data_IF_057867531594
#
_entry.id   IF_057867531594
#
_cell.length_a   1.000
_cell.length_b   1.000
_cell.length_c   1.000
_cell.angle_alpha   90.00
_cell.angle_beta   90.00
_cell.angle_gamma   90.00
#
_symmetry.space_group_name_H-M   'P 1'
#
loop_
_entity.id
_entity.type
_entity.pdbx_description
1 polymer ?
#
# COMPACT_ATOMS: atom_id res chain seq x y z
N UNK A 1 26.43 1.53 -25.96
CA UNK A 1 26.03 0.55 -24.84
C UNK A 1 24.65 0.93 -24.05
N UNK A 2 24.05 0.32 -24.80
CA UNK A 2 22.31 0.29 -23.99
C UNK A 2 22.25 -0.37 -22.56
N UNK A 3 21.76 0.59 -22.01
CA UNK A 3 21.59 0.26 -20.16
C UNK A 3 20.34 -0.61 -20.38
N UNK A 4 20.58 -1.95 -20.41
CA UNK A 4 19.14 -2.86 -20.30
C UNK A 4 19.41 -2.88 -18.48
N UNK A 5 18.19 -1.65 -17.98
CA UNK A 5 17.84 -1.52 -16.63
C UNK A 5 17.15 -3.13 -16.59
N UNK A 6 17.46 -3.30 -14.89
CA UNK A 6 17.45 -4.85 -14.77
C UNK A 6 16.01 -4.80 -14.03
N UNK A 7 15.08 -3.44 -14.27
CA UNK A 7 13.87 -3.50 -13.86
C UNK A 7 12.75 -4.15 -14.87
N UNK A 8 13.10 -4.64 -16.00
CA UNK A 8 12.58 -5.11 -16.64
C UNK A 8 12.12 -6.28 -16.61
N UNK A 9 13.02 -6.96 -15.54
CA UNK A 9 12.31 -8.63 -14.87
C UNK A 9 11.82 -8.05 -14.02
N UNK A 10 11.54 -7.02 -13.21
CA UNK A 10 10.86 -7.23 -12.20
C UNK A 10 9.33 -6.17 -11.66
N UNK A 11 9.13 -5.98 -13.27
CA UNK A 11 8.10 -4.86 -13.30
C UNK A 11 6.61 -6.11 -13.44
N UNK A 12 6.25 -6.82 -12.11
CA UNK A 12 5.74 -7.53 -11.46
C UNK A 12 5.34 -7.20 -10.15
N UNK A 13 4.01 -6.29 -10.14
CA UNK A 13 2.70 -5.94 -9.65
C UNK A 13 2.83 -5.43 -7.95
N UNK A 14 2.27 -4.35 -7.60
CA UNK A 14 1.73 -4.01 -6.39
C UNK A 14 0.84 -5.55 -5.72
N UNK A 15 2.36 -5.73 -4.91
CA UNK A 15 2.56 -7.28 -4.94
C UNK A 15 1.30 -8.09 -4.76
N UNK A 16 0.45 -8.78 -5.68
CA UNK A 16 0.13 -10.00 -5.10
C UNK A 16 1.57 -10.47 -5.21
N UNK A 17 1.54 -11.55 -4.25
CA UNK A 17 2.65 -12.89 -4.12
C UNK A 17 2.32 -13.91 -5.05
N UNK A 18 2.80 -14.06 -5.97
CA UNK A 18 2.74 -15.15 -7.41
C UNK A 18 2.95 -16.53 -6.56
N UNK A 19 4.05 -16.44 -5.65
CA UNK A 19 4.44 -17.32 -4.88
C UNK A 19 3.74 -18.64 -4.83
N UNK A 20 3.92 -20.09 -5.02
CA UNK A 20 2.87 -21.08 -4.98
C UNK A 20 2.92 -21.16 -3.09
N UNK A 21 1.58 -21.33 -2.69
CA UNK A 21 0.99 -21.49 -1.56
C UNK A 21 1.36 -23.33 -1.35
N UNK A 22 2.21 -23.67 -0.99
CA UNK A 22 2.48 -25.22 -0.66
C UNK A 22 2.47 -26.16 0.52
N UNK A 23 0.80 -25.96 0.88
CA UNK A 23 0.25 -26.82 1.77
C UNK A 23 -0.70 -27.39 0.84
N UNK A 24 -0.40 -28.23 0.38
CA UNK A 24 -1.50 -29.66 -0.39
C UNK A 24 -2.09 -30.51 0.88
N UNK A 25 -3.59 -29.95 0.91
CA UNK A 25 -4.28 -30.93 1.45
C UNK A 25 -3.90 -32.55 1.50
N UNK A 26 -4.12 -33.36 2.81
CA UNK A 26 -3.95 -34.29 2.23
C UNK A 26 -4.96 -35.58 1.17
N UNK A 27 -6.00 -34.59 0.84
CA UNK A 27 -7.27 -35.34 0.18
C UNK A 27 -7.09 -34.21 -1.31
N UNK A 28 -6.13 -33.35 -2.11
CA UNK A 28 -6.46 -32.93 -2.88
C UNK A 28 -5.93 -34.19 -4.07
N UNK A 29 -6.97 -34.98 -5.20
CA UNK A 29 -6.72 -35.40 -6.35
C UNK A 29 -5.43 -35.10 -7.35
N UNK A 30 -4.89 -35.70 -7.90
CA UNK A 30 -3.84 -35.52 -8.61
C UNK A 30 -3.96 -34.35 -9.77
N UNK A 31 -4.73 -34.37 -10.37
CA UNK A 31 -5.84 -33.59 -11.22
C UNK A 31 -6.30 -32.55 -10.71
N UNK A 32 -6.76 -31.99 -9.92
CA UNK A 32 -6.66 -30.78 -8.94
C UNK A 32 -5.44 -30.01 -8.74
N UNK A 33 -4.50 -30.58 -8.29
CA UNK A 33 -3.10 -30.34 -8.28
C UNK A 33 -2.74 -29.55 -9.76
N UNK A 34 -2.64 -30.65 -11.07
CA UNK A 34 -2.17 -30.09 -12.27
C UNK A 34 -3.17 -29.10 -13.04
N UNK A 35 -4.55 -29.12 -12.50
CA UNK A 35 -5.17 -27.80 -13.39
C UNK A 35 -4.32 -26.53 -12.12
N UNK A 36 -4.40 -26.60 -10.89
CA UNK A 36 -3.73 -25.67 -9.79
C UNK A 36 -2.66 -25.21 -10.80
N UNK A 37 -1.44 -25.88 -10.63
CA UNK A 37 0.03 -25.85 -11.60
C UNK A 37 -0.19 -24.91 -12.51
N UNK A 38 -1.20 -25.13 -13.46
CA UNK A 38 -1.30 -24.73 -15.17
C UNK A 38 -1.56 -23.60 -14.81
N UNK A 39 -3.05 -22.92 -14.01
CA UNK A 39 -3.16 -22.22 -13.78
C UNK A 39 -2.51 -21.04 -13.64
N UNK A 40 -1.28 -21.44 -12.29
CA UNK A 40 -0.28 -20.27 -12.35
C UNK A 40 0.53 -20.11 -13.07
N UNK A 41 1.19 -21.16 -13.88
CA UNK A 41 1.86 -21.18 -14.97
C UNK A 41 0.92 -20.08 -15.93
N UNK A 42 -0.17 -19.74 -16.26
CA UNK A 42 -1.26 -18.67 -16.82
C UNK A 42 -0.71 -17.28 -15.91
N UNK A 43 -1.26 -17.69 -14.91
CA UNK A 43 -1.21 -15.87 -13.77
C UNK A 43 0.09 -15.25 -13.92
N UNK A 44 1.37 -15.88 -13.94
CA UNK A 44 2.84 -15.54 -13.86
C UNK A 44 2.89 -14.67 -15.07
N UNK A 45 2.20 -15.63 -16.31
CA UNK A 45 2.84 -14.81 -17.38
C UNK A 45 1.05 -13.70 -18.12
N UNK A 46 0.58 -13.65 -17.29
CA UNK A 46 -0.25 -12.43 -17.14
C UNK A 46 -1.77 -12.91 -17.97
N UNK A 47 -1.88 -14.44 -18.45
CA UNK A 47 -3.25 -14.80 -19.13
C UNK A 47 -3.95 -15.31 -18.31
N UNK A 48 -4.98 -14.15 -17.76
CA UNK A 48 -5.84 -14.27 -16.54
C UNK A 48 -7.00 -14.73 -17.30
N UNK A 49 -7.65 -14.82 -18.13
CA UNK A 49 -8.71 -15.84 -18.26
C UNK A 49 -8.03 -17.14 -18.63
N UNK A 50 -7.19 -17.34 -19.02
CA UNK A 50 -6.72 -19.06 -19.30
C UNK A 50 -6.60 -19.67 -17.93
N UNK A 51 -5.92 -18.54 -17.15
CA UNK A 51 -5.62 -18.57 -15.65
C UNK A 51 -6.94 -19.19 -14.45
N UNK A 52 -7.92 -18.49 -14.73
CA UNK A 52 -9.43 -18.21 -14.40
C UNK A 52 -10.01 -19.78 -14.69
N UNK A 53 -9.84 -20.46 -16.13
CA UNK A 53 -10.49 -21.41 -16.83
C UNK A 53 -9.64 -22.78 -15.72
N UNK A 54 -8.35 -22.70 -15.41
CA UNK A 54 -7.54 -24.22 -14.61
C UNK A 54 -8.21 -23.73 -13.37
N UNK A 55 -7.91 -23.05 -12.95
CA UNK A 55 -8.27 -22.63 -11.38
C UNK A 55 -10.23 -23.07 -10.92
N UNK A 56 -10.97 -23.25 -12.08
CA UNK A 56 -12.34 -23.76 -11.82
C UNK A 56 -12.35 -24.89 -11.88
N UNK A 57 -11.36 -25.49 -12.84
CA UNK A 57 -11.05 -26.70 -13.20
C UNK A 57 -10.71 -27.55 -12.05
N UNK A 58 -9.39 -27.18 -10.97
CA UNK A 58 -8.99 -27.23 -10.00
C UNK A 58 -10.06 -27.09 -8.95
N UNK A 59 -10.93 -26.29 -8.79
CA UNK A 59 -11.75 -25.75 -8.06
C UNK A 59 -12.93 -26.98 -7.74
N UNK A 60 -13.24 -27.14 -9.09
CA UNK A 60 -14.28 -28.48 -9.13
C UNK A 60 -14.12 -29.71 -8.59
N UNK A 61 -12.51 -30.25 -8.43
CA UNK A 61 -12.36 -31.10 -8.01
C UNK A 61 -11.64 -30.96 -6.74
N UNK A 62 -11.73 -29.99 -6.18
CA UNK A 62 -11.05 -29.38 -4.40
C UNK A 62 -11.69 -28.26 -4.18
N UNK A 63 -12.81 -27.72 -3.59
CA UNK A 63 -13.72 -26.56 -3.52
C UNK A 63 -13.24 -25.91 -2.52
N UNK A 64 -12.04 -26.82 -1.16
CA UNK A 64 -11.80 -26.27 -0.18
C UNK A 64 -9.98 -25.54 -0.46
N UNK A 65 -9.44 -25.85 -1.76
CA UNK A 65 -8.57 -25.04 -1.63
C UNK A 65 -8.30 -23.73 -1.40
N UNK A 66 -7.60 -23.38 -0.78
CA UNK A 66 -7.42 -22.01 0.04
C UNK A 66 -6.21 -21.19 -1.00
N UNK A 67 -5.34 -21.91 -1.61
CA UNK A 67 -4.62 -21.74 -2.32
C UNK A 67 -5.00 -21.39 -3.94
N UNK A 68 -5.75 -22.26 -3.97
CA UNK A 68 -6.46 -22.02 -5.77
C UNK A 68 -7.47 -21.05 -5.46
N UNK A 69 -8.35 -20.37 -4.36
CA UNK A 69 -8.91 -19.99 -4.39
C UNK A 69 -8.38 -18.28 -4.59
N UNK A 70 -7.02 -18.19 -4.04
CA UNK A 70 -6.33 -16.84 -3.64
C UNK A 70 -5.76 -16.44 -5.05
N UNK A 71 -5.17 -17.77 -5.86
CA UNK A 71 -4.64 -17.82 -6.86
C UNK A 71 -5.88 -17.60 -8.11
N UNK A 72 -7.19 -18.06 -7.75
CA UNK A 72 -8.23 -17.50 -8.62
C UNK A 72 -8.69 -16.17 -8.13
N UNK A 73 -8.78 -15.71 -7.28
CA UNK A 73 -8.65 -14.21 -6.59
C UNK A 73 -7.77 -13.20 -6.99
N UNK A 74 -6.43 -13.58 -7.21
CA UNK A 74 -5.30 -12.73 -8.16
C UNK A 74 -5.91 -12.63 -9.46
N UNK A 75 -6.21 -13.63 -10.11
CA UNK A 75 -6.81 -13.48 -11.59
C UNK A 75 -7.75 -12.61 -11.78
N UNK A 76 -9.10 -12.43 -10.64
CA UNK A 76 -9.51 -12.00 -10.85
C UNK A 76 -9.18 -10.45 -10.86
N UNK A 77 -8.86 -10.23 -10.18
CA UNK A 77 -8.23 -9.25 -9.51
C UNK A 77 -7.28 -8.46 -10.81
N UNK A 78 -6.57 -9.19 -11.44
CA UNK A 78 -5.60 -8.69 -12.63
C UNK A 78 -6.84 -8.34 -14.47
N UNK A 79 -7.86 -8.88 -13.56
CA UNK A 79 -9.56 -8.71 -14.58
C UNK A 79 -10.21 -7.53 -14.35
N UNK A 80 -9.89 -6.78 -13.23
CA UNK A 80 -10.33 -6.18 -12.65
C UNK A 80 -11.77 -6.07 -12.23
N UNK A 81 -12.25 -7.96 -11.78
CA UNK A 81 -13.30 -8.23 -11.08
C UNK A 81 -13.35 -8.03 -9.61
N UNK A 82 -13.33 -7.32 -9.25
CA UNK A 82 -13.12 -6.89 -7.32
C UNK A 82 -13.76 -7.84 -6.63
N UNK A 83 -15.17 -7.81 -6.87
CA UNK A 83 -15.99 -8.19 -6.59
C UNK A 83 -16.19 -10.11 -6.09
N UNK A 84 -15.65 -10.41 -7.39
CA UNK A 84 -15.45 -11.47 -7.33
C UNK A 84 -13.88 -12.41 -6.53
N UNK A 85 -13.08 -11.23 -7.00
CA UNK A 85 -11.63 -11.34 -6.08
C UNK A 85 -11.88 -11.44 -4.50
N UNK A 86 -12.70 -10.38 -4.08
CA UNK A 86 -13.00 -10.24 -2.75
C UNK A 86 -13.52 -11.29 -2.15
N UNK A 87 -14.82 -12.09 -2.77
CA UNK A 87 -15.25 -13.24 -2.57
C UNK A 87 -14.49 -14.57 -2.71
N UNK A 88 -13.21 -15.00 -3.20
CA UNK A 88 -12.52 -15.86 -3.45
C UNK A 88 -11.24 -15.30 -2.13
N UNK A 89 -11.13 -14.52 -1.82
CA UNK A 89 -10.29 -14.04 -1.03
C UNK A 89 -10.76 -14.02 0.74
N UNK A 90 -11.92 -14.03 0.71
CA UNK A 90 -12.78 -13.92 1.75
C UNK A 90 -13.07 -15.76 2.37
N UNK A 91 -13.23 -16.42 1.00
CA UNK A 91 -13.08 -18.00 1.32
C UNK A 91 -11.97 -18.23 1.61
N UNK A 92 -11.02 -18.26 0.91
CA UNK A 92 -9.59 -18.60 1.39
C UNK A 92 -9.53 -18.27 3.02
N UNK A 93 -9.48 -16.58 3.12
CA UNK A 93 -9.55 -16.71 4.66
C UNK A 93 -10.25 -17.40 5.76
N UNK A 94 -11.25 -17.68 5.65
CA UNK A 94 -12.26 -18.69 6.01
C UNK A 94 -11.53 -20.29 6.65
N UNK A 95 -10.51 -20.90 5.32
CA UNK A 95 -10.44 -21.94 5.26
C UNK A 95 -8.72 -21.97 5.57
N UNK A 96 -8.28 -20.75 5.77
CA UNK A 96 -6.35 -20.83 6.02
C UNK A 96 -6.20 -19.29 6.56
N UNK A 97 -7.09 -19.00 7.69
CA UNK A 97 -6.98 -17.74 8.48
C UNK A 97 -5.80 -17.15 9.04
N UNK A 98 -4.65 -18.07 8.58
CA UNK A 98 -2.98 -17.62 8.76
C UNK A 98 -2.70 -17.35 7.55
N UNK A 99 -2.97 -17.48 6.76
CA UNK A 99 -2.49 -17.05 4.88
C UNK A 99 -2.27 -15.67 4.65
N UNK A 100 -1.12 -15.26 4.59
CA UNK A 100 -1.02 -13.41 4.55
C UNK A 100 -1.43 -13.36 3.59
N UNK A 101 -1.10 -14.04 2.81
CA UNK A 101 -1.15 -13.97 0.93
C UNK A 101 -2.58 -13.51 1.05
N UNK A 102 -3.41 -13.81 1.55
CA UNK A 102 -5.15 -14.06 1.59
C UNK A 102 -5.25 -12.40 1.95
N UNK A 103 -5.21 -12.29 2.67
CA UNK A 103 -5.18 -10.86 3.33
C UNK A 103 -4.72 -9.97 2.83
N UNK A 104 -3.18 -10.01 2.28
CA UNK A 104 -2.55 -9.03 1.05
C UNK A 104 -3.43 -8.32 -0.35
N UNK A 105 -3.75 -9.94 -0.73
CA UNK A 105 -3.73 -9.50 -2.03
C UNK A 105 -5.53 -9.08 -1.95
N UNK A 106 -6.45 -9.35 -0.77
CA UNK A 106 -7.44 -9.11 -0.64
C UNK A 106 -7.24 -7.02 -0.40
N UNK A 107 -6.71 -6.85 0.66
CA UNK A 107 -6.06 -5.32 0.99
C UNK A 107 -5.40 -4.87 -0.47
N UNK A 108 -4.85 -5.10 -1.42
CA UNK A 108 -4.85 -4.62 -2.63
C UNK A 108 -6.07 -4.39 -3.14
N UNK A 109 -7.01 -5.28 -3.48
CA UNK A 109 -8.06 -5.18 -4.27
C UNK A 109 -9.37 -4.14 -3.15
N UNK A 110 -9.01 -3.76 -2.03
CA UNK A 110 -9.62 -2.82 -1.76
C UNK A 110 -8.84 -1.66 -1.72
N UNK A 111 -7.73 -1.62 -2.26
CA UNK A 111 -6.52 -0.04 -2.30
C UNK A 111 -6.79 0.58 -4.08
N UNK A 112 -7.45 -1.06 -4.59
CA UNK A 112 -7.82 -0.44 -6.01
C UNK A 112 -9.01 -0.16 -6.42
N UNK A 113 -9.97 -0.76 -4.72
CA UNK A 113 -11.23 0.41 -5.00
C UNK A 113 -11.01 1.20 -4.03
N UNK A 114 -10.37 2.15 -4.16
CA UNK A 114 -10.01 3.11 -3.07
C UNK A 114 -10.62 3.13 -1.42
N UNK A 115 -10.72 2.00 -1.34
CA UNK A 115 -11.11 1.62 0.15
C UNK A 115 -9.84 1.35 1.04
N UNK A 116 -9.07 2.69 1.29
CA UNK A 116 -7.77 2.56 1.88
C UNK A 116 -7.61 2.17 3.80
N UNK A 117 -9.23 2.28 4.06
CA UNK A 117 -9.20 1.89 5.79
C UNK A 117 -9.48 0.07 5.81
N UNK A 118 -10.07 -0.31 4.85
CA UNK A 118 -10.03 -1.34 4.82
C UNK A 118 -8.73 -1.94 4.20
N UNK A 119 -8.28 -1.54 3.14
CA UNK A 119 -6.82 -2.06 2.58
C UNK A 119 -5.26 -2.12 3.73
N UNK A 120 -5.55 -1.18 4.39
CA UNK A 120 -4.72 -0.55 5.42
C UNK A 120 -4.99 -1.72 6.63
N UNK A 121 -6.35 -2.43 7.29
CA UNK A 121 -6.55 -3.15 8.10
C UNK A 121 -5.97 -4.61 7.57
N UNK A 122 -5.94 -5.50 6.49
CA UNK A 122 -5.60 -6.39 5.72
C UNK A 122 -4.51 -6.19 5.51
N UNK A 123 -4.15 -5.11 5.34
CA UNK A 123 -2.27 -5.31 5.32
C UNK A 123 -1.27 -5.33 6.69
N UNK A 124 -1.73 -4.40 7.66
CA UNK A 124 -2.05 -5.11 9.02
C UNK A 124 -1.91 -6.55 9.61
N UNK A 125 -3.13 -7.43 8.94
CA UNK A 125 -3.49 -8.20 9.25
C UNK A 125 -2.20 -9.46 8.67
N UNK A 126 -1.88 -9.01 7.64
CA UNK A 126 -0.91 -9.28 6.78
C UNK A 126 0.68 -9.79 7.43
N UNK A 127 1.27 -8.44 7.81
CA UNK A 127 2.11 -8.19 8.57
C UNK A 127 1.85 -8.87 9.76
N UNK A 128 0.59 -8.74 10.93
CA UNK A 128 0.90 -9.81 12.06
C UNK A 128 0.87 -10.96 11.70
N UNK A 129 0.58 -11.65 10.69
CA UNK A 129 0.26 -12.90 10.35
C UNK A 129 1.89 -13.84 9.45
N UNK A 130 2.91 -12.49 9.28
CA UNK A 130 3.89 -12.64 9.03
C UNK A 130 4.97 -11.32 8.46
N UNK A 131 5.62 -10.94 9.76
CA UNK A 131 6.19 -9.97 9.61
C UNK A 131 7.52 -9.93 8.86
N UNK A 132 7.86 -10.99 8.52
CA UNK A 132 9.51 -10.90 7.20
C UNK A 132 8.87 -10.77 5.85
N UNK A 133 7.52 -10.22 5.15
CA UNK A 133 6.96 -9.95 3.81
C UNK A 133 7.09 -8.53 3.87
N UNK A 134 8.08 -7.86 2.82
CA UNK A 134 8.47 -6.70 2.56
C UNK A 134 7.05 -5.97 1.91
N UNK A 135 6.18 -6.61 1.35
CA UNK A 135 5.46 -6.64 0.06
C UNK A 135 4.00 -6.11 0.74
N UNK A 136 3.98 -6.64 2.14
CA UNK A 136 2.57 -6.08 2.95
C UNK A 136 2.68 -4.77 3.42
N UNK A 137 4.31 -4.53 3.97
CA UNK A 137 4.56 -2.96 4.52
C UNK A 137 4.64 -2.15 3.42
N UNK A 138 5.23 -2.12 2.12
CA UNK A 138 4.76 -1.43 0.89
C UNK A 138 3.67 -1.22 1.10
N UNK A 139 3.00 -2.13 0.36
CA UNK A 139 1.08 -2.09 0.50
C UNK A 139 0.59 -1.32 0.94
N UNK A 140 1.13 -1.40 2.52
CA UNK A 140 0.21 -0.48 3.77
C UNK A 140 0.74 0.84 3.41
N UNK A 141 1.79 0.73 3.43
CA UNK A 141 2.89 2.15 3.56
C UNK A 141 1.89 2.84 2.18
N UNK A 142 1.99 2.45 0.90
CA UNK A 142 1.15 3.09 -0.01
C UNK A 142 -0.28 3.69 0.30
N UNK A 143 -0.93 2.44 0.32
CA UNK A 143 -2.63 2.98 0.97
C UNK A 143 -2.06 4.12 2.55
N UNK A 144 -1.34 4.02 3.09
CA UNK A 144 -1.65 5.04 4.39
C UNK A 144 -0.94 6.62 4.03
N UNK A 145 0.15 6.29 2.69
CA UNK A 145 0.38 7.65 2.10
C UNK A 145 -0.95 8.08 1.32
N UNK A 146 -1.59 7.32 0.13
CA UNK A 146 -3.20 7.52 -0.56
C UNK A 146 -3.97 8.67 0.82
N UNK A 147 -3.93 7.49 1.95
CA UNK A 147 -4.95 8.54 2.82
C UNK A 147 -4.31 9.17 3.68
N UNK A 148 -2.88 10.00 3.89
CA UNK A 148 -2.74 11.26 4.53
C UNK A 148 -1.83 10.88 5.64
N UNK A 149 -1.85 9.12 6.31
CA UNK A 149 -1.31 8.79 7.58
C UNK A 149 -0.38 7.89 7.29
N UNK A 150 0.72 8.31 6.60
CA UNK A 150 1.91 8.01 6.51
C UNK A 150 3.05 7.36 7.64
N UNK A 151 2.53 8.36 8.81
CA UNK A 151 3.38 8.29 9.69
C UNK A 151 3.67 6.66 10.46
N UNK A 152 2.40 6.15 10.56
CA UNK A 152 2.88 5.04 11.91
C UNK A 152 3.25 3.50 10.51
N UNK A 153 3.04 3.36 8.82
CA UNK A 153 3.76 2.79 7.76
C UNK A 153 5.51 3.55 8.04
N UNK A 154 5.65 4.62 8.04
CA UNK A 154 6.86 4.98 8.59
C UNK A 154 7.81 4.33 9.78
N UNK A 155 7.33 4.13 10.51
CA UNK A 155 7.74 3.45 11.68
C UNK A 155 7.67 2.05 11.93
N UNK A 156 6.89 1.10 11.22
CA UNK A 156 6.80 0.18 10.65
C UNK A 156 8.27 -0.30 10.28
N UNK A 157 7.74 0.19 9.13
CA UNK A 157 9.25 0.26 8.01
C UNK A 157 10.45 0.09 8.49
N UNK A 158 10.51 1.30 9.43
CA UNK A 158 11.47 1.76 9.67
C UNK A 158 12.10 0.14 11.01
N UNK A 159 11.14 -0.04 11.62
CA UNK A 159 11.21 -1.21 12.84
C UNK A 159 12.12 -2.71 12.07
N UNK A 160 11.37 -2.51 10.91
CA UNK A 160 11.27 -3.85 10.03
C UNK A 160 12.89 -3.66 9.11
N UNK A 161 13.10 -3.06 8.44
CA UNK A 161 14.65 -2.43 7.90
C UNK A 161 15.74 -2.59 9.03
N UNK A 162 15.52 -2.60 10.60
CA UNK A 162 16.51 -2.77 11.81
C UNK A 162 16.40 -3.86 11.72
N UNK A 163 15.42 -4.34 11.65
CA UNK A 163 15.30 -6.15 12.04
C UNK A 163 15.75 -6.95 11.29
N UNK A 164 15.36 -6.59 10.12
CA UNK A 164 15.99 -7.26 8.70
C UNK A 164 17.74 -6.97 8.92
N UNK A 165 18.06 -6.11 9.40
CA UNK A 165 19.33 -5.79 8.95
C UNK A 165 19.81 -4.85 7.46
N UNK A 166 18.66 -4.83 6.85
CA UNK A 166 18.70 -4.05 5.58
C UNK A 166 18.74 -5.19 4.34
N UNK A 167 18.57 -6.12 4.91
CA UNK A 167 18.69 -7.58 3.88
C UNK A 167 17.45 -7.58 3.19
N UNK A 168 17.07 -7.66 2.16
CA UNK A 168 15.80 -8.15 1.03
C UNK A 168 15.92 -7.00 -0.28
N UNK A 169 15.49 -7.17 -1.41
CA UNK A 169 15.23 -6.46 -2.18
C UNK A 169 15.15 -5.29 -2.37
N UNK A 170 13.37 -5.19 -1.68
CA UNK A 170 12.65 -3.71 -1.10
C UNK A 170 13.13 -3.19 0.09
N UNK A 171 14.40 -3.37 0.45
CA UNK A 171 14.91 -2.16 1.55
C UNK A 171 14.66 -0.86 1.30
N UNK A 172 15.49 -0.36 -0.38
CA UNK A 172 15.11 1.11 -0.76
C UNK A 172 14.14 1.12 -1.07
N UNK A 173 13.48 0.56 -1.60
CA UNK A 173 11.70 0.78 -1.58
C UNK A 173 10.67 1.35 -0.82
N UNK A 174 11.56 0.88 0.73
CA UNK A 174 10.87 0.55 1.70
C UNK A 174 11.27 1.87 2.31
N UNK A 175 12.59 2.21 2.27
CA UNK A 175 13.09 3.77 2.89
C UNK A 175 12.66 4.57 2.14
N UNK A 176 12.73 4.35 0.97
CA UNK A 176 11.74 5.76 0.07
C UNK A 176 9.78 6.36 0.82
N UNK A 177 9.39 4.73 0.94
CA UNK A 177 8.04 5.06 1.04
C UNK A 177 7.97 5.70 2.89
N UNK A 178 8.95 4.89 3.44
CA UNK A 178 8.99 5.47 5.32
C UNK A 178 9.52 6.90 5.22
N UNK A 179 10.47 7.57 4.28
CA UNK A 179 11.04 8.61 4.33
C UNK A 179 9.48 9.77 4.12
N UNK A 180 9.06 9.06 2.90
CA UNK A 180 7.77 10.01 2.55
C UNK A 180 6.49 9.73 3.76
N UNK A 181 6.30 9.24 4.69
CA UNK A 181 5.76 9.33 5.48
C UNK A 181 5.82 9.76 6.41
N UNK A 182 7.18 9.89 7.33
CA UNK A 182 7.65 11.03 7.79
C UNK A 182 7.18 12.58 7.69
N UNK A 183 7.76 12.64 6.27
CA UNK A 183 7.16 13.77 5.86
C UNK A 183 5.69 13.95 5.86
N UNK A 184 5.03 13.49 5.53
CA UNK A 184 3.85 13.30 6.08
C UNK A 184 2.99 13.95 6.83
N UNK A 185 3.95 13.16 8.38
CA UNK A 185 3.32 13.14 9.79
C UNK A 185 3.83 14.55 9.83
N UNK A 186 4.78 15.55 9.18
CA UNK A 186 5.26 16.64 9.95
C UNK A 186 6.62 16.78 10.33
N UNK A 187 6.73 15.50 10.33
CA UNK A 187 8.35 15.46 10.90
C UNK A 187 9.42 14.58 9.98
N UNK A 188 10.03 15.37 9.50
CA UNK A 188 11.03 14.95 8.24
C UNK A 188 11.90 14.23 8.39
N UNK A 189 12.88 14.77 9.79
CA UNK A 189 14.12 14.57 10.43
C UNK A 189 13.95 12.57 10.46
N UNK A 190 13.48 12.16 10.87
CA UNK A 190 13.82 10.93 11.13
C UNK A 190 13.75 9.63 9.62
N UNK A 191 13.01 9.96 8.45
CA UNK A 191 13.25 9.87 7.65
C UNK A 191 14.49 10.42 7.03
N UNK A 192 14.75 11.34 6.71
CA UNK A 192 16.16 12.27 6.06
C UNK A 192 17.25 11.24 7.03
N UNK A 193 17.22 10.83 7.93
CA UNK A 193 18.44 10.02 8.62
C UNK A 193 18.33 8.17 8.39
N UNK A 194 16.93 8.11 7.62
CA UNK A 194 16.85 6.61 7.15
C UNK A 194 17.47 6.74 5.84
N UNK A 195 17.03 7.94 4.58
CA UNK A 195 17.39 8.13 3.85
C UNK A 195 19.18 8.24 3.36
N UNK A 196 19.81 8.93 4.08
CA UNK A 196 21.11 8.39 4.09
C UNK A 196 21.74 7.51 4.86
N UNK A 197 20.99 6.63 5.91
CA UNK A 197 21.53 5.08 6.06
C UNK A 197 21.17 4.27 5.02
N UNK A 198 20.20 4.14 4.21
CA UNK A 198 19.35 3.67 2.77
C UNK A 198 20.76 3.48 1.71
N UNK A 199 21.35 4.91 1.94
CA UNK A 199 22.38 5.33 0.83
C UNK A 199 23.81 4.57 1.08
N UNK A 200 24.08 3.99 2.09
CA UNK A 200 24.89 3.35 2.87
C UNK A 200 24.69 1.75 2.32
N UNK A 201 23.62 1.17 2.57
CA UNK A 201 23.06 0.04 3.08
C UNK A 201 22.68 -0.44 1.68
N UNK A 202 22.06 0.11 0.76
CA UNK A 202 21.78 -0.44 -0.43
C UNK A 202 22.62 -0.21 -1.82
N UNK A 203 21.83 -1.40 -3.23
CA UNK A 203 22.75 -1.11 -3.75
C UNK A 203 22.84 0.20 -5.13
N UNK A 204 23.81 0.85 -5.37
CA UNK A 204 23.75 1.78 -5.77
C UNK A 204 23.32 1.77 -7.70
N UNK A 205 23.63 0.46 -7.66
CA UNK A 205 23.18 -0.01 -9.31
C UNK A 205 21.78 -0.64 -9.63
N UNK A 206 21.17 -0.21 -9.01
CA UNK A 206 19.63 -0.74 -9.05
C UNK A 206 18.81 1.03 -8.40
N UNK A 207 17.63 0.09 -9.02
CA UNK A 207 16.37 1.38 -8.55
C UNK A 207 16.02 0.88 -7.72
N UNK A 208 15.85 1.52 -6.38
CA UNK A 208 15.25 2.99 -6.24
C UNK A 208 16.43 3.95 -5.93
N UNK A 209 17.85 3.85 -6.23
CA UNK A 209 18.85 4.05 -5.71
C UNK A 209 18.94 6.00 -6.07
N UNK A 210 18.51 6.45 -7.27
CA UNK A 210 18.01 7.71 -7.94
C UNK A 210 17.38 8.24 -6.85
N UNK A 211 16.16 7.66 -6.21
CA UNK A 211 15.21 8.49 -5.62
C UNK A 211 15.72 8.66 -4.07
N UNK A 212 16.74 8.33 -3.49
CA UNK A 212 16.94 8.08 -2.46
C UNK A 212 17.96 9.32 -2.40
N UNK A 213 19.05 9.46 -3.62
CA UNK A 213 19.63 10.70 -4.18
C UNK A 213 18.69 11.88 -4.39
N UNK A 214 17.54 11.56 -5.11
CA UNK A 214 16.54 12.53 -5.16
C UNK A 214 15.93 13.30 -3.60
N UNK A 215 15.80 12.43 -2.58
CA UNK A 215 14.46 12.71 -1.18
C UNK A 215 15.66 13.37 -0.46
N UNK A 216 17.39 12.57 -0.99
CA UNK A 216 18.50 13.73 -0.05
C UNK A 216 19.02 15.21 -0.35
N UNK A 217 18.14 15.19 -2.03
CA UNK A 217 18.55 16.75 -1.79
C UNK A 217 20.33 16.79 -3.00
N UNK A 218 20.71 15.33 -3.28
CA UNK A 218 22.32 14.86 -3.89
C UNK A 218 21.61 14.98 -5.73
N UNK A 219 20.06 14.78 -6.00
CA UNK A 219 19.78 14.53 -7.29
C UNK A 219 18.73 15.43 -7.64
N UNK A 220 18.75 16.61 -8.66
CA UNK A 220 17.25 17.08 -8.90
C UNK A 220 15.82 16.00 -9.50
N UNK A 221 15.09 16.80 -9.37
CA UNK A 221 13.75 16.61 -9.69
C UNK A 221 14.10 15.84 -11.23
N UNK A 222 14.90 16.61 -12.16
CA UNK A 222 15.05 16.34 -13.51
C UNK A 222 16.21 15.29 -13.88
N UNK A 223 16.74 15.12 -13.03
CA UNK A 223 17.76 13.91 -13.12
C UNK A 223 17.33 12.65 -12.85
N UNK A 224 16.30 12.90 -11.68
CA UNK A 224 15.28 11.71 -11.35
C UNK A 224 14.71 11.21 -12.27
N UNK A 225 13.90 11.51 -13.20
CA UNK A 225 13.00 11.19 -14.55
C UNK A 225 14.13 10.98 -15.74
N UNK A 226 15.18 11.62 -15.99
CA UNK A 226 16.14 11.53 -16.49
C UNK A 226 16.89 9.61 -16.53
N UNK A 227 17.23 9.49 -15.28
CA UNK A 227 17.81 7.94 -14.81
C UNK A 227 16.44 7.39 -14.76
N UNK A 228 15.11 7.03 -14.65
CA UNK A 228 13.49 6.39 -14.86
C UNK A 228 13.11 5.98 -16.23
N UNK A 229 13.91 6.64 -17.18
CA UNK A 229 13.03 6.85 -18.34
C UNK A 229 13.28 5.98 -19.08
N UNK A 230 13.86 5.06 -19.14
CA UNK A 230 14.12 3.68 -19.92
C UNK A 230 13.47 2.21 -19.25
N UNK A 231 12.67 2.97 -18.02
CA UNK A 231 11.41 1.76 -17.25
C UNK A 231 10.02 3.02 -17.18
N UNK A 232 8.84 2.52 -17.80
CA UNK A 232 7.79 2.74 -17.85
C UNK A 232 7.61 2.45 -15.76
N UNK A 233 7.92 1.65 -15.54
CA UNK A 233 7.70 1.05 -14.22
C UNK A 233 8.51 2.39 -12.99
N UNK A 234 9.64 2.50 -13.32
CA UNK A 234 10.88 3.45 -12.31
C UNK A 234 9.76 4.98 -13.02
N UNK A 235 9.52 5.29 -14.16
CA UNK A 235 9.09 6.48 -14.22
C UNK A 235 7.84 6.70 -13.52
N UNK A 236 7.09 5.54 -13.30
CA UNK A 236 5.72 5.91 -12.77
C UNK A 236 6.39 5.68 -10.90
N UNK A 237 7.17 5.54 -10.10
CA UNK A 237 7.93 6.00 -9.30
C UNK A 237 8.16 6.97 -8.96
N UNK A 238 9.32 7.12 -10.04
CA UNK A 238 9.93 8.77 -10.12
C UNK A 238 8.88 9.87 -9.58
N UNK A 239 7.76 10.09 -10.93
CA UNK A 239 6.73 11.03 -10.88
C UNK A 239 5.95 10.76 -9.69
N UNK A 240 5.73 9.40 -9.03
CA UNK A 240 4.66 9.81 -7.86
C UNK A 240 5.79 10.33 -6.65
N UNK A 241 6.71 9.58 -6.56
CA UNK A 241 7.99 10.23 -5.33
C UNK A 241 8.28 11.87 -5.32
N UNK A 242 7.82 12.31 -6.65
CA UNK A 242 8.47 13.80 -7.16
C UNK A 242 6.95 14.38 -6.38
N UNK A 243 5.74 13.79 -6.57
CA UNK A 243 4.16 14.38 -6.26
C UNK A 243 4.25 14.54 -4.59
N UNK A 244 4.59 13.81 -3.94
CA UNK A 244 4.65 13.30 -3.01
C UNK A 244 5.38 13.78 -1.97
N UNK A 245 6.78 14.37 -2.43
CA UNK A 245 7.31 14.80 -1.69
C UNK A 245 7.01 16.56 -1.98
N UNK A 246 6.57 17.24 -3.41
CA UNK A 246 5.95 18.35 -3.51
C UNK A 246 5.04 19.00 -2.70
N UNK A 247 3.79 17.44 -2.49
CA UNK A 247 2.80 17.74 -1.40
C UNK A 247 3.00 18.02 0.14
N UNK A 248 4.04 17.47 0.12
CA UNK A 248 4.34 18.11 1.51
C UNK A 248 5.36 19.28 1.61
N UNK A 249 5.36 19.75 0.51
CA UNK A 249 6.17 20.98 0.36
C UNK A 249 5.16 22.40 0.08
N UNK A 250 5.83 23.15 -0.79
CA UNK A 250 5.30 24.47 -0.69
C UNK A 250 4.58 24.79 -2.41
N UNK A 251 5.03 23.62 -3.75
CA UNK A 251 4.72 23.51 -4.96
C UNK A 251 3.27 22.07 -5.11
N UNK A 252 2.35 22.64 -4.68
CA UNK A 252 1.14 21.50 -5.02
C UNK A 252 0.47 21.63 -5.82
N UNK A 253 0.87 22.37 -6.74
CA UNK A 253 0.54 22.61 -8.43
C UNK A 253 1.22 21.66 -9.05
N UNK A 254 2.88 21.76 -9.03
CA UNK A 254 3.42 20.75 -9.44
C UNK A 254 3.32 19.12 -9.06
N UNK A 255 3.17 18.99 -8.19
CA UNK A 255 2.79 17.89 -7.56
C UNK A 255 1.74 17.22 -8.30
N UNK A 256 0.42 17.91 -8.56
CA UNK A 256 -0.79 17.47 -8.79
C UNK A 256 -0.14 17.20 -10.33
N UNK A 257 0.62 17.93 -10.93
CA UNK A 257 1.40 17.55 -13.27
C UNK A 257 1.36 15.92 -12.70
N UNK A 258 2.62 15.66 -11.46
CA UNK A 258 3.10 14.50 -11.64
C UNK A 258 2.13 13.63 -11.20
N UNK A 259 1.00 13.75 -10.22
CA UNK A 259 0.01 12.71 -10.09
C UNK A 259 -0.95 12.29 -11.37
N UNK A 260 -1.34 13.51 -12.21
CA UNK A 260 -1.94 13.45 -13.35
C UNK A 260 -1.14 12.56 -14.58
N UNK A 261 -0.16 12.86 -14.64
CA UNK A 261 0.99 11.99 -15.10
C UNK A 261 0.86 10.60 -14.84
N UNK A 262 1.30 10.27 -13.67
CA UNK A 262 0.72 8.88 -13.41
C UNK A 262 -0.07 8.09 -13.73
N UNK A 263 -1.37 8.82 -13.39
CA UNK A 263 -2.69 8.84 -14.03
C UNK A 263 -3.07 7.98 -15.00
N UNK A 264 -2.56 9.29 -16.23
CA UNK A 264 -2.63 9.16 -17.14
C UNK A 264 -1.67 8.20 -18.49
N UNK A 265 -0.35 7.98 -17.38
CA UNK A 265 0.98 7.30 -18.86
C UNK A 265 1.15 6.15 -17.65
N UNK A 266 1.45 5.93 -16.33
CA UNK A 266 1.43 5.37 -15.67
C UNK A 266 1.16 3.54 -15.46
N UNK A 267 2.27 2.86 -14.85
CA UNK A 267 2.22 1.60 -15.01
C UNK A 267 1.18 1.33 -13.72
N UNK A 268 -0.22 0.47 -14.11
CA UNK A 268 -1.41 0.23 -13.03
C UNK A 268 -1.04 -0.67 -12.38
N UNK A 269 0.08 -1.43 -12.55
CA UNK A 269 0.89 -2.65 -11.61
C UNK A 269 2.00 -2.27 -11.01
N UNK A 270 2.31 -0.69 -10.13
CA UNK A 270 2.73 -0.30 -9.18
C UNK A 270 1.75 0.06 -8.02
N UNK A 271 2.32 -0.06 -6.71
CA UNK A 271 1.84 0.83 -5.44
C UNK A 271 1.63 2.20 -5.98
N UNK A 272 2.60 3.17 -6.28
CA UNK A 272 2.80 4.40 -6.65
C UNK A 272 1.57 4.80 -7.47
N UNK A 273 0.81 4.07 -8.45
CA UNK A 273 0.16 4.42 -9.51
C UNK A 273 -1.51 4.56 -8.83
N UNK A 274 -1.55 3.75 -7.65
CA UNK A 274 -2.86 3.90 -7.20
C UNK A 274 -2.70 4.57 -5.91
N UNK A 275 -1.87 4.77 -5.43
CA UNK A 275 -1.63 6.19 -4.78
C UNK A 275 -1.85 7.24 -5.73
N UNK A 276 -1.25 7.76 -6.37
CA UNK A 276 -1.61 8.93 -7.60
C UNK A 276 -3.46 8.93 -7.74
N UNK A 277 -3.88 7.99 -8.09
CA UNK A 277 -4.65 7.18 -8.42
C UNK A 277 -5.91 7.92 -7.38
N UNK A 278 -5.66 7.14 -6.31
CA UNK A 278 -6.32 7.72 -5.05
C UNK A 278 -6.45 9.12 -4.44
N UNK A 279 -4.74 9.89 -4.52
CA UNK A 279 -4.89 11.56 -4.47
C UNK A 279 -5.32 11.98 -5.96
N UNK A 280 -5.24 12.00 -6.74
CA UNK A 280 -6.24 13.28 -7.77
C UNK A 280 -7.83 12.77 -7.45
N UNK A 281 -8.46 11.32 -7.53
CA UNK A 281 -9.78 11.35 -7.42
C UNK A 281 -10.32 11.99 -5.71
N UNK A 282 -9.49 12.63 -4.79
CA UNK A 282 -9.58 12.74 -3.85
C UNK A 282 -9.54 14.72 -4.05
N UNK A 283 -10.45 15.20 -5.22
CA UNK A 283 -10.91 16.74 -5.54
C UNK A 283 -10.27 17.16 -4.16
N UNK A 284 -9.61 18.47 -3.86
CA UNK A 284 -9.80 19.38 -3.07
C UNK A 284 -11.19 19.64 -2.52
N UNK A 285 -11.82 18.90 -1.54
CA UNK A 285 -13.21 19.48 -0.86
C UNK A 285 -13.11 20.62 -0.40
N UNK A 286 -13.38 21.89 -0.97
CA UNK A 286 -13.51 23.03 -0.40
C UNK A 286 -14.45 22.84 0.91
N UNK A 287 -13.89 23.60 1.81
CA UNK A 287 -14.20 23.38 3.30
C UNK A 287 -13.33 22.86 4.40
N UNK A 288 -12.86 23.55 4.96
CA UNK A 288 -12.29 23.72 6.59
C UNK A 288 -13.91 24.44 6.70
N UNK A 289 -14.78 22.71 7.39
CA UNK A 289 -15.42 23.02 8.44
C UNK A 289 -15.18 22.53 9.67
N UNK A 290 -14.90 23.60 10.14
CA UNK A 290 -14.56 23.73 11.81
C UNK A 290 -15.24 22.83 12.87
N UNK A 291 -15.41 22.05 13.42
CA UNK A 291 -15.92 21.32 14.31
C UNK A 291 -16.52 22.16 15.14
N UNK A 292 -18.10 21.37 14.74
CA UNK A 292 -19.25 21.72 15.68
C UNK A 292 -18.53 22.27 16.92
N UNK A 293 -18.07 23.10 17.83
CA UNK A 293 -18.42 23.65 19.07
C UNK A 293 -19.45 23.01 20.12
N UNK A 294 -19.00 22.18 21.33
CA UNK A 294 -19.73 22.10 21.62
C UNK A 294 -20.69 22.64 22.39
N UNK A 295 -22.02 22.59 22.81
CA UNK A 295 -22.98 23.40 23.56
C UNK A 295 -22.46 24.39 24.12
N UNK A 296 -22.69 25.32 24.68
CA UNK A 296 -22.32 26.43 26.09
C UNK A 296 -23.38 25.70 27.08
N UNK A 297 -22.74 25.36 28.28
CA UNK A 297 -23.75 25.19 29.39
C UNK A 297 -23.96 26.65 29.64
N UNK A 298 -25.32 26.96 29.81
CA UNK A 298 -25.88 27.90 30.05
C UNK A 298 -25.83 28.17 31.78
N UNK A 299 -25.22 28.88 32.07
CA UNK A 299 -25.24 29.40 33.35
C UNK A 299 -26.65 30.13 33.78
N UNK A 300 -27.71 29.70 34.49
CA UNK A 300 -28.51 30.18 34.81
C UNK A 300 -28.37 31.14 35.84
N UNK A 301 -27.95 32.34 36.19
CA UNK A 301 -28.37 33.62 37.03
C UNK A 301 -29.68 34.29 37.45
N UNK A 302 -30.52 32.79 38.35
CA UNK A 302 -31.33 33.70 39.01
C UNK A 302 -31.25 34.49 39.90
N UNK A 303 -31.33 35.77 40.17
CA UNK A 303 -31.34 36.83 41.22
C UNK A 303 -32.35 36.85 42.41
N UNK A 304 -32.22 36.51 43.53
CA UNK A 304 -32.41 37.38 44.77
C UNK A 304 -33.86 37.37 45.18
N UNK A 305 -34.70 37.24 45.79
CA UNK A 305 -35.20 37.86 47.04
C UNK A 305 -35.22 37.33 48.46
N UNK A 306 -34.81 38.40 49.38
CA UNK A 306 -34.92 38.42 50.49
C UNK A 306 -36.09 37.90 51.77
N UNK A 307 -35.87 36.88 52.77
CA UNK A 307 -36.17 37.45 54.07
C UNK A 307 -35.48 36.76 55.32
N UNK A 308 -35.01 37.79 56.17
CA UNK A 308 -34.17 37.95 57.20
C UNK A 308 -35.15 37.43 58.20
N UNK A 309 -34.80 36.86 59.39
CA UNK A 309 -35.36 36.19 60.49
C UNK A 309 -36.02 36.93 61.38
N UNK A 310 -37.29 37.12 62.20
CA UNK A 310 -36.69 36.96 63.91
C UNK A 310 -36.68 36.06 64.41
N UNK A 311 -35.60 35.94 65.72
CA UNK A 311 -36.01 35.29 67.09
C UNK A 311 -37.17 35.44 67.63
N UNK A 312 -37.07 34.22 68.32
CA UNK A 312 -37.91 34.21 69.59
C UNK A 312 -37.89 32.22 70.25
N UNK A 313 -37.82 31.92 70.92
CA UNK A 313 -37.61 31.84 72.67
C UNK A 313 -38.51 30.79 72.84
N UNK A 314 -38.39 29.69 73.00
CA UNK A 314 -38.46 29.26 74.60
C UNK A 314 -38.20 27.69 74.02
#
# INVERSE_FOLDING_TARGET
>A
MTKFSASALLALILLLALLPSTRSPANASPESEDHHKLGNNFLVNQNFELALKEFNASLKLDPNSAATLVDRGTAYNGLRKYALAIADFNSAIKLAPTNYLAFNNRGVTHFREDDLPLAIKDFDKAIEIDPNQPIAYLNRAGASLAKGSGLESARKIESWLRKTDWKGEYAGHASVLAALGYRQGGNPAPGNALLEEALKKTDRLKWPYPALKFLTGKLSGKELLEEAESSDYDSTQAHCFLALKYLTGKDKKLAQTHLDWVVKTGTQNSVEYWIAKSLTSQKPTSSTKSSPSAPAVKQDASKSAAKAAPAKSK
#
